data_IF_726246634798
#
_entry.id   IF_726246634798
#
_cell.length_a   1.000
_cell.length_b   1.000
_cell.length_c   1.000
_cell.angle_alpha   90.00
_cell.angle_beta   90.00
_cell.angle_gamma   90.00
#
_symmetry.space_group_name_H-M   'P 1'
#
loop_
_entity.id
_entity.type
_entity.pdbx_description
1 polymer ?
#
# COMPACT_ATOMS: atom_id res chain seq x y z
N UNK A 1 -10.87 10.27 21.60
CA UNK A 1 -10.23 9.49 20.89
C UNK A 1 -10.05 8.02 20.73
N UNK A 2 -10.19 7.98 19.56
CA UNK A 2 -10.31 6.07 19.26
C UNK A 2 -9.31 5.55 19.92
N UNK A 3 -9.84 4.46 21.18
CA UNK A 3 -9.14 3.15 21.17
C UNK A 3 -7.94 2.99 20.43
N UNK A 4 -7.06 2.60 20.88
CA UNK A 4 -6.21 1.67 20.07
C UNK A 4 -6.35 -0.01 20.13
N UNK A 5 -6.57 -0.21 21.09
CA UNK A 5 -7.51 -1.56 21.59
C UNK A 5 -8.60 -1.94 19.66
N UNK A 6 -9.48 -0.95 19.68
CA UNK A 6 -10.51 -0.96 18.55
C UNK A 6 -9.97 -0.05 17.17
N UNK A 7 -8.93 0.72 17.22
CA UNK A 7 -8.42 1.09 15.76
C UNK A 7 -7.89 -0.58 15.44
N UNK A 8 -7.25 -1.31 16.20
CA UNK A 8 -6.40 -2.41 15.80
C UNK A 8 -7.34 -3.70 15.45
N UNK A 9 -8.40 -3.74 15.91
CA UNK A 9 -9.09 -4.52 15.78
C UNK A 9 -10.27 -4.94 14.51
N UNK A 10 -10.43 -3.33 14.02
CA UNK A 10 -10.57 -3.24 12.74
C UNK A 10 -9.35 -3.36 11.85
N UNK A 11 -8.43 -2.70 12.28
CA UNK A 11 -7.58 -3.18 11.19
C UNK A 11 -7.68 -4.61 10.39
N UNK A 12 -7.52 -5.74 11.75
CA UNK A 12 -7.25 -7.07 12.09
C UNK A 12 -8.55 -7.85 11.17
N UNK A 13 -9.81 -7.19 11.23
CA UNK A 13 -11.08 -7.45 10.83
C UNK A 13 -10.95 -7.15 9.27
N UNK A 14 -10.52 -6.34 8.72
CA UNK A 14 -10.98 -5.41 7.08
C UNK A 14 -9.63 -6.57 6.70
N UNK A 15 -8.28 -6.57 7.02
CA UNK A 15 -7.34 -8.20 6.91
C UNK A 15 -7.60 -9.06 6.66
N UNK A 16 -8.41 -9.73 7.57
CA UNK A 16 -9.19 -10.72 7.54
C UNK A 16 -10.27 -11.16 6.21
N UNK A 17 -11.36 -9.87 5.70
CA UNK A 17 -11.60 -9.84 4.37
C UNK A 17 -11.55 -9.48 3.69
N UNK A 18 -10.22 -8.95 3.33
CA UNK A 18 -9.80 -8.46 2.38
C UNK A 18 -8.56 -10.21 1.94
N UNK A 19 -7.81 -10.73 3.35
CA UNK A 19 -7.29 -12.28 3.00
C UNK A 19 -8.51 -13.22 2.48
N UNK A 20 -10.06 -13.10 2.90
CA UNK A 20 -10.96 -14.04 2.66
C UNK A 20 -10.44 -15.16 3.53
N UNK A 21 -10.06 -14.76 5.20
CA UNK A 21 -9.77 -15.91 5.84
C UNK A 21 -10.92 -16.96 6.20
N UNK A 22 -11.73 -16.19 6.06
CA UNK A 22 -13.34 -16.70 7.19
C UNK A 22 -14.26 -16.83 5.70
N UNK A 23 -14.77 -18.10 5.66
CA UNK A 23 -15.73 -18.16 4.35
C UNK A 23 -16.73 -17.34 4.20
N UNK A 24 -17.60 -17.10 5.86
CA UNK A 24 -18.63 -15.95 5.97
C UNK A 24 -18.68 -14.75 5.07
N UNK A 25 -16.98 -14.31 5.46
CA UNK A 25 -17.42 -12.65 4.99
C UNK A 25 -17.31 -12.51 3.56
N UNK A 26 -17.51 -13.50 2.25
CA UNK A 26 -17.31 -13.51 1.19
C UNK A 26 -18.85 -12.94 0.49
N UNK A 27 -19.52 -13.29 1.71
CA UNK A 27 -21.39 -13.02 1.20
C UNK A 27 -21.77 -11.43 1.50
N UNK A 28 -20.53 -10.49 2.58
CA UNK A 28 -21.03 -9.54 2.87
C UNK A 28 -20.48 -8.38 2.04
N UNK A 29 -20.54 -7.37 1.44
CA UNK A 29 -20.09 -5.84 1.39
C UNK A 29 -19.06 -5.30 2.46
N UNK A 30 -18.43 -5.74 3.24
CA UNK A 30 -17.89 -5.40 4.04
C UNK A 30 -16.82 -4.15 4.11
N UNK A 31 -16.26 -4.52 3.18
CA UNK A 31 -15.12 -3.14 2.53
C UNK A 31 -15.91 -2.05 1.45
N UNK A 32 -16.90 -1.79 1.30
CA UNK A 32 -17.56 -0.92 0.25
C UNK A 32 -17.43 0.41 1.00
N UNK A 33 -17.65 1.18 -0.09
CA UNK A 33 -17.48 2.83 0.23
C UNK A 33 -19.00 3.43 0.48
N UNK A 34 -20.23 2.86 -0.15
CA UNK A 34 -21.25 2.61 0.03
C UNK A 34 -21.80 2.66 1.34
N UNK A 35 -22.36 3.46 1.87
CA UNK A 35 -22.32 3.26 3.09
C UNK A 35 -23.75 2.85 3.75
N UNK A 36 -24.77 2.58 2.23
CA UNK A 36 -25.94 2.15 2.46
C UNK A 36 -25.47 0.39 2.37
N UNK A 37 -25.30 0.13 1.08
CA UNK A 37 -24.37 -1.55 1.35
C UNK A 37 -23.65 -1.80 2.41
N UNK A 38 -22.91 -1.10 3.07
CA UNK A 38 -22.03 -0.85 4.30
C UNK A 38 -22.85 -1.39 5.47
N UNK A 39 -24.01 -0.53 5.83
CA UNK A 39 -24.93 -0.89 6.90
C UNK A 39 -25.38 -2.27 6.40
N UNK A 40 -25.95 -2.47 5.76
CA UNK A 40 -27.18 -3.79 5.10
C UNK A 40 -26.11 -4.61 5.60
N UNK A 41 -24.54 -4.78 4.85
CA UNK A 41 -23.76 -6.04 4.89
C UNK A 41 -23.20 -6.22 6.69
N UNK A 42 -23.27 -4.91 7.41
CA UNK A 42 -22.78 -5.27 8.58
C UNK A 42 -23.70 -5.84 9.50
N UNK A 43 -25.34 -5.22 9.53
CA UNK A 43 -26.36 -5.67 9.97
C UNK A 43 -26.68 -7.16 9.91
N UNK A 44 -26.73 -7.59 8.24
CA UNK A 44 -26.95 -9.06 7.86
C UNK A 44 -25.55 -9.93 8.35
N UNK A 45 -24.13 -9.50 8.02
CA UNK A 45 -22.92 -9.86 8.60
C UNK A 45 -22.76 -10.25 9.90
N UNK A 46 -23.67 -9.54 10.96
CA UNK A 46 -23.21 -9.68 12.85
C UNK A 46 -22.46 -10.63 13.22
N UNK A 47 -23.11 -11.81 13.04
CA UNK A 47 -22.48 -13.07 12.97
C UNK A 47 -21.13 -13.44 12.98
N UNK A 48 -20.78 -13.29 11.63
CA UNK A 48 -19.47 -13.46 10.86
C UNK A 48 -18.76 -12.29 11.48
N UNK A 49 -19.37 -10.96 11.66
CA UNK A 49 -18.12 -9.79 12.34
C UNK A 49 -17.45 -10.24 13.80
N UNK A 50 -19.00 -11.06 13.97
CA UNK A 50 -18.45 -11.19 15.33
C UNK A 50 -17.37 -12.17 15.99
N UNK A 51 -17.49 -13.19 15.11
CA UNK A 51 -16.95 -14.44 14.78
C UNK A 51 -14.99 -14.44 14.58
N UNK A 52 -15.17 -12.99 13.60
CA UNK A 52 -13.70 -12.84 13.24
C UNK A 52 -13.08 -11.96 14.20
N UNK A 53 -14.13 -11.13 15.36
CA UNK A 53 -13.43 -10.31 16.03
C UNK A 53 -13.18 -11.28 17.08
N UNK A 54 -13.79 -12.06 17.94
CA UNK A 54 -13.84 -13.44 18.65
C UNK A 54 -12.05 -13.82 18.36
N UNK A 55 -11.68 -14.23 17.56
CA UNK A 55 -10.79 -14.94 17.01
C UNK A 55 -9.43 -13.83 16.50
N UNK A 56 -9.24 -12.58 15.95
CA UNK A 56 -8.46 -12.00 15.53
C UNK A 56 -8.07 -10.77 16.69
N UNK A 57 -9.20 -10.19 17.33
CA UNK A 57 -8.87 -9.03 18.76
C UNK A 57 -8.57 -9.32 19.53
N UNK A 58 -8.39 -8.71 20.78
CA UNK A 58 -8.26 -8.69 21.96
C UNK A 58 -9.60 -9.12 22.46
N UNK A 59 -9.82 -9.98 23.24
CA UNK A 59 -10.93 -11.03 24.24
C UNK A 59 -11.87 -9.54 24.30
N UNK A 60 -11.48 -8.51 25.45
CA UNK A 60 -12.69 -7.32 25.38
C UNK A 60 -13.36 -7.06 24.41
N UNK A 61 -12.74 -6.61 23.18
CA UNK A 61 -13.39 -6.23 22.07
C UNK A 61 -14.68 -7.59 21.19
N UNK A 62 -14.38 -8.49 21.75
CA UNK A 62 -15.68 -9.22 21.61
C UNK A 62 -17.18 -9.00 22.41
N UNK A 63 -16.71 -8.72 23.39
CA UNK A 63 -18.03 -8.66 24.79
C UNK A 63 -18.86 -7.26 24.19
N UNK A 64 -17.64 -6.27 23.91
CA UNK A 64 -18.37 -5.03 23.41
C UNK A 64 -19.10 -4.38 22.36
N UNK A 65 -18.11 -5.16 21.38
CA UNK A 65 -18.95 -4.87 19.88
C UNK A 65 -20.26 -5.53 19.81
N UNK A 66 -20.26 -6.73 20.85
CA UNK A 66 -21.61 -7.96 21.14
C UNK A 66 -22.84 -6.91 21.37
N UNK A 67 -22.02 -6.34 22.75
CA UNK A 67 -23.19 -5.32 23.07
C UNK A 67 -23.76 -4.13 22.67
N UNK A 68 -22.77 -3.32 22.30
CA UNK A 68 -22.78 -1.91 21.49
C UNK A 68 -23.03 -2.10 19.58
N UNK A 69 -23.44 -3.14 19.63
CA UNK A 69 -23.05 -3.58 17.98
C UNK A 69 -23.88 -2.61 17.47
N UNK A 70 -25.34 -2.47 17.26
CA UNK A 70 -25.85 -0.92 15.98
C UNK A 70 -25.15 -0.17 16.52
N UNK A 71 -24.80 0.67 17.22
CA UNK A 71 -24.32 1.86 17.87
C UNK A 71 -22.65 1.64 17.10
N UNK A 72 -22.24 0.47 16.71
CA UNK A 72 -20.95 0.76 16.22
C UNK A 72 -21.26 0.31 14.78
N UNK A 73 -22.82 -0.24 14.13
CA UNK A 73 -22.95 0.12 12.83
C UNK A 73 -22.58 1.41 12.00
N UNK A 74 -23.82 2.22 13.18
CA UNK A 74 -23.69 3.43 12.89
C UNK A 74 -23.27 4.43 12.90
N UNK A 75 -21.93 4.22 13.76
CA UNK A 75 -20.30 5.04 13.61
C UNK A 75 -19.73 4.95 12.61
N UNK A 76 -19.79 3.27 12.00
CA UNK A 76 -19.12 3.18 10.73
C UNK A 76 -20.16 3.43 9.32
N UNK A 77 -21.21 3.81 9.36
CA UNK A 77 -22.30 4.26 8.17
C UNK A 77 -22.65 5.41 8.29
N UNK A 78 -22.83 6.33 9.28
CA UNK A 78 -23.48 7.73 9.27
C UNK A 78 -22.56 8.70 9.35
N UNK A 79 -22.49 9.31 8.27
CA UNK A 79 -21.20 10.74 7.85
C UNK A 79 -21.77 11.43 9.06
N UNK A 80 -20.75 12.20 9.63
CA UNK A 80 -21.05 12.93 10.73
C UNK A 80 -21.28 14.43 9.82
N UNK A 81 -21.89 15.30 10.31
CA UNK A 81 -22.00 16.78 9.71
C UNK A 81 -20.59 17.39 9.40
N UNK A 82 -19.98 17.14 10.36
CA UNK A 82 -18.18 17.90 10.44
C UNK A 82 -17.53 16.57 10.13
N UNK A 83 -16.46 17.02 9.02
CA UNK A 83 -15.71 16.86 8.05
C UNK A 83 -14.39 17.00 9.28
N UNK A 84 -13.61 15.74 8.73
CA UNK A 84 -12.41 15.30 9.52
C UNK A 84 -12.20 14.58 10.56
N UNK A 85 -10.34 14.95 10.60
CA UNK A 85 -10.36 13.37 11.90
C UNK A 85 -10.51 13.46 13.66
N UNK A 86 -11.10 14.42 13.89
CA UNK A 86 -12.09 14.19 15.14
C UNK A 86 -13.15 13.23 15.03
N UNK A 87 -13.81 13.02 14.36
CA UNK A 87 -14.33 11.75 13.72
C UNK A 87 -14.51 10.61 13.76
N UNK A 88 -14.86 9.74 14.45
CA UNK A 88 -14.96 8.49 14.34
C UNK A 88 -14.90 7.58 13.47
N UNK A 89 -15.77 7.83 12.75
CA UNK A 89 -16.52 7.32 11.75
C UNK A 89 -15.25 7.42 10.32
N UNK A 90 -14.54 8.68 10.13
CA UNK A 90 -13.27 8.55 9.19
C UNK A 90 -12.08 7.46 9.72
N UNK A 91 -11.84 7.79 11.02
CA UNK A 91 -10.52 6.99 11.67
C UNK A 91 -10.90 5.40 11.34
N UNK A 92 -12.22 5.20 11.84
CA UNK A 92 -12.28 3.45 11.67
C UNK A 92 -12.76 3.11 10.17
N UNK A 93 -13.32 3.94 9.36
CA UNK A 93 -13.40 3.32 8.21
C UNK A 93 -11.90 3.30 7.16
N UNK A 94 -10.79 4.62 7.54
CA UNK A 94 -9.21 4.27 7.01
C UNK A 94 -8.71 3.51 7.55
N UNK A 95 -9.00 2.53 8.15
CA UNK A 95 -8.51 0.81 8.68
C UNK A 95 -9.23 -0.36 7.56
N UNK A 96 -10.04 0.39 6.93
CA UNK A 96 -10.06 -0.85 5.44
C UNK A 96 -8.90 -0.54 4.47
N UNK A 97 -8.43 0.61 4.33
CA UNK A 97 -7.49 1.37 3.29
C UNK A 97 -5.42 0.67 3.83
N UNK A 98 -6.02 0.56 5.14
CA UNK A 98 -4.73 -0.32 5.80
C UNK A 98 -4.54 -1.28 5.82
N UNK A 99 -5.44 -2.09 5.66
CA UNK A 99 -5.82 -3.44 5.48
C UNK A 99 -5.07 -4.04 4.37
N UNK A 100 -5.71 -3.41 3.21
CA UNK A 100 -5.75 -3.59 1.81
C UNK A 100 -4.02 -3.47 1.48
N UNK A 101 -3.29 -2.13 2.33
CA UNK A 101 -1.67 -1.89 1.95
C UNK A 101 -1.12 -3.10 2.53
N UNK A 102 -1.45 -3.44 4.11
CA UNK A 102 -0.77 -4.17 4.66
C UNK A 102 -0.60 -5.55 3.70
N UNK A 103 -1.97 -6.24 3.57
CA UNK A 103 -2.15 -7.70 2.74
C UNK A 103 -1.59 -7.18 1.37
N UNK A 104 -1.48 -6.33 0.65
CA UNK A 104 -0.56 -6.39 -0.80
C UNK A 104 0.81 -6.12 -0.21
N UNK A 105 1.63 -5.62 0.92
CA UNK A 105 2.79 -5.53 1.21
C UNK A 105 3.79 -6.81 1.51
N UNK A 106 2.76 -7.45 2.48
CA UNK A 106 2.65 -9.08 2.71
C UNK A 106 3.04 -9.98 1.32
N UNK A 107 1.81 -9.47 0.57
CA UNK A 107 1.66 -10.24 -0.87
C UNK A 107 3.01 -10.53 -1.35
N UNK A 108 3.31 -8.92 -1.62
CA UNK A 108 4.79 -8.67 -2.60
C UNK A 108 6.08 -9.14 -1.98
N UNK A 109 6.56 -9.58 -0.38
CA UNK A 109 7.53 -10.07 0.55
C UNK A 109 7.56 -11.38 0.29
N UNK A 110 5.77 -12.20 0.50
CA UNK A 110 6.36 -13.33 0.18
C UNK A 110 6.40 -14.28 -0.96
N UNK A 111 6.45 -13.26 -2.36
CA UNK A 111 6.38 -13.50 -3.58
C UNK A 111 7.61 -13.61 -3.84
N UNK A 112 8.67 -12.26 -2.83
CA UNK A 112 9.87 -11.90 -3.31
C UNK A 112 10.88 -13.21 -2.61
N UNK A 113 10.26 -14.05 -1.50
CA UNK A 113 11.29 -14.49 -0.82
C UNK A 113 11.01 -15.75 -1.77
N UNK A 114 10.22 -16.10 -2.26
CA UNK A 114 9.52 -17.85 -3.39
C UNK A 114 10.23 -17.27 -4.73
N UNK A 115 10.32 -16.36 -5.29
CA UNK A 115 10.39 -16.15 -6.67
C UNK A 115 11.88 -15.18 -6.81
N UNK A 116 12.53 -15.77 -8.06
CA UNK A 116 13.96 -14.77 -8.25
C UNK A 116 13.14 -13.35 -9.20
N UNK A 117 11.98 -13.59 -9.62
CA UNK A 117 11.20 -12.04 -10.12
C UNK A 117 9.63 -12.59 -9.67
N UNK A 118 9.17 -10.95 -9.34
CA UNK A 118 8.08 -10.87 -9.03
C UNK A 118 7.00 -11.24 -10.07
N UNK A 119 5.79 -11.73 -9.74
CA UNK A 119 4.97 -12.15 -10.85
C UNK A 119 3.50 -11.04 -10.57
N UNK A 120 2.81 -10.52 -11.66
CA UNK A 120 1.63 -10.41 -11.42
C UNK A 120 1.96 -8.69 -10.83
N UNK A 121 2.80 -8.27 -11.36
CA UNK A 121 2.99 -6.34 -11.48
C UNK A 121 1.85 -5.86 -11.35
N UNK A 122 0.83 -6.09 -12.80
CA UNK A 122 -0.21 -5.08 -12.82
C UNK A 122 -1.27 -4.92 -12.06
N UNK A 123 -1.52 -6.34 -11.40
CA UNK A 123 -2.68 -6.71 -9.99
C UNK A 123 -1.56 -5.80 -8.92
N UNK A 124 -0.51 -6.32 -8.88
CA UNK A 124 0.31 -4.99 -7.44
C UNK A 124 -0.75 -3.28 -7.73
N UNK A 125 -0.08 -2.75 -9.12
CA UNK A 125 -0.48 -1.52 -9.26
C UNK A 125 -1.94 -1.55 -9.13
N UNK A 126 -3.31 -2.53 -9.95
CA UNK A 126 -4.12 -1.49 -9.44
C UNK A 126 -4.41 -1.91 -7.76
N UNK A 127 -4.34 -3.00 -7.36
CA UNK A 127 -4.27 -3.02 -5.91
C UNK A 127 -3.48 -1.29 -5.00
N UNK A 128 -2.52 -0.85 -5.84
CA UNK A 128 -1.90 0.59 -5.24
C UNK A 128 -2.97 1.52 -5.89
N UNK A 129 -3.25 1.36 -6.77
CA UNK A 129 -4.24 2.03 -7.17
C UNK A 129 -6.00 2.30 -6.10
N UNK A 130 -6.18 1.01 -5.73
CA UNK A 130 -7.58 0.78 -5.01
C UNK A 130 -6.92 0.95 -3.69
N UNK A 131 -6.04 1.36 -2.98
CA UNK A 131 -5.85 2.17 -1.99
C UNK A 131 -5.94 3.43 -1.85
N UNK A 132 -5.49 4.05 -2.80
CA UNK A 132 -5.51 5.46 -3.14
C UNK A 132 -6.78 5.94 -3.38
N UNK A 133 -7.77 5.66 -3.93
CA UNK A 133 -9.11 5.22 -4.27
C UNK A 133 -9.61 5.23 -2.71
N UNK A 134 -9.38 4.27 -2.23
CA UNK A 134 -9.68 3.90 -0.86
C UNK A 134 -9.36 5.18 0.30
N UNK A 135 -8.51 5.67 0.48
CA UNK A 135 -7.94 6.78 1.54
C UNK A 135 -9.04 7.68 0.98
N UNK A 136 -9.27 8.42 -0.08
CA UNK A 136 -10.48 9.37 -0.19
C UNK A 136 -11.70 9.39 0.77
N UNK A 137 -11.41 10.92 1.19
CA UNK A 137 -12.47 11.23 1.91
C UNK A 137 -12.62 10.51 3.29
N UNK A 138 -11.86 9.89 3.61
CA UNK A 138 -11.12 9.20 5.19
C UNK A 138 -10.34 10.18 5.55
N UNK A 139 -10.08 9.96 7.18
CA UNK A 139 -8.92 10.62 8.10
C UNK A 139 -7.57 10.02 8.07
N UNK A 140 -6.55 10.44 8.03
CA UNK A 140 -4.92 10.05 8.26
C UNK A 140 -4.14 11.15 8.33
N UNK A 141 -3.62 11.17 9.47
CA UNK A 141 -2.42 12.09 9.85
C UNK A 141 -1.79 12.35 8.75
N UNK A 142 -0.96 13.17 9.07
CA UNK A 142 -0.03 13.13 7.76
C UNK A 142 1.07 12.59 7.97
N UNK A 143 1.85 11.64 8.65
CA UNK A 143 2.53 10.73 9.20
C UNK A 143 2.37 9.57 8.51
N UNK A 144 1.05 9.54 8.71
CA UNK A 144 0.04 7.80 8.53
C UNK A 144 -0.34 8.00 6.95
N UNK A 145 -0.31 9.30 6.34
CA UNK A 145 -1.00 9.30 5.03
C UNK A 145 0.84 9.18 4.04
N UNK A 146 1.18 9.89 4.75
CA UNK A 146 3.01 9.98 4.45
C UNK A 146 3.62 8.13 4.03
N UNK A 147 3.58 7.26 5.25
CA UNK A 147 3.94 5.87 5.19
C UNK A 147 2.93 4.77 4.12
N UNK A 148 1.80 5.29 4.07
CA UNK A 148 1.43 4.79 3.04
C UNK A 148 1.44 4.58 1.69
N UNK A 149 1.45 6.04 1.04
CA UNK A 149 1.93 6.66 0.31
C UNK A 149 3.25 6.18 -0.16
N UNK A 150 4.52 6.18 0.60
CA UNK A 150 5.23 5.66 0.18
C UNK A 150 5.71 4.10 0.30
N UNK A 151 4.50 3.21 1.56
CA UNK A 151 4.34 1.74 0.81
C UNK A 151 3.57 1.51 -0.80
N UNK A 152 2.76 2.46 -1.29
CA UNK A 152 2.48 2.47 -2.86
C UNK A 152 3.62 3.03 -3.47
N UNK A 153 4.58 3.76 -3.68
CA UNK A 153 5.99 4.22 -4.18
C UNK A 153 6.69 3.05 -4.32
N UNK A 154 6.96 2.02 -3.07
CA UNK A 154 8.00 0.99 -3.26
C UNK A 154 7.37 0.09 -4.37
N UNK A 155 6.31 0.09 -5.10
CA UNK A 155 5.97 -0.77 -6.31
C UNK A 155 6.44 -0.70 -6.76
N UNK A 156 6.08 1.03 -7.16
CA UNK A 156 6.43 1.72 -8.79
C UNK A 156 7.59 1.45 -8.82
N UNK A 157 9.14 1.49 -7.61
CA UNK A 157 10.02 1.67 -7.71
C UNK A 157 10.59 0.21 -8.43
N UNK A 158 10.52 -1.04 -7.72
CA UNK A 158 10.90 -2.12 -7.73
C UNK A 158 10.05 -3.21 -9.21
N UNK A 159 8.49 -3.16 -9.09
CA UNK A 159 8.10 -4.07 -9.62
C UNK A 159 7.32 -3.59 -11.07
N UNK A 160 6.63 -2.39 -11.24
CA UNK A 160 6.06 -1.29 -11.97
C UNK A 160 6.66 -1.43 -13.55
N UNK A 161 5.41 -0.81 -14.51
CA UNK A 161 6.49 0.54 -15.46
C UNK A 161 7.30 0.56 -15.20
N UNK A 162 8.17 1.26 -14.53
CA UNK A 162 9.18 2.07 -13.91
C UNK A 162 10.42 0.51 -14.44
N UNK A 163 9.91 -0.36 -13.35
CA UNK A 163 11.07 -1.60 -13.74
C UNK A 163 10.70 -2.33 -14.96
N UNK A 164 9.86 -2.60 -15.78
CA UNK A 164 9.63 -2.89 -17.59
C UNK A 164 10.69 -1.98 -18.37
N UNK A 165 10.60 -0.65 -17.99
CA UNK A 165 11.18 0.41 -18.85
C UNK A 165 13.09 0.24 -18.58
N UNK A 166 13.70 0.09 -17.56
CA UNK A 166 14.74 -0.85 -17.02
C UNK A 166 15.14 -2.22 -17.35
N UNK A 167 14.45 -2.66 -17.19
CA UNK A 167 14.55 -4.30 -18.11
C UNK A 167 14.73 -3.71 -19.64
N UNK A 168 14.14 -3.20 -20.31
CA UNK A 168 14.18 -3.23 -21.63
C UNK A 168 15.48 -2.07 -22.21
N UNK A 169 15.51 -1.54 -21.53
CA UNK A 169 16.98 -0.32 -21.39
C UNK A 169 18.11 -1.35 -20.98
N UNK A 170 18.35 -2.25 -20.17
CA UNK A 170 19.01 -3.44 -19.87
C UNK A 170 19.48 -4.16 -20.86
N UNK A 171 18.34 -4.82 -21.43
CA UNK A 171 18.16 -5.69 -22.54
C UNK A 171 18.77 -5.12 -23.90
N UNK A 172 18.46 -4.09 -24.26
CA UNK A 172 18.54 -3.58 -25.71
C UNK A 172 20.02 -2.80 -25.66
N UNK A 173 20.69 -2.87 -24.33
CA UNK A 173 22.22 -2.40 -24.65
C UNK A 173 22.28 -0.69 -25.33
N UNK A 174 21.34 -0.20 -24.80
CA UNK A 174 21.63 1.47 -25.68
C UNK A 174 23.19 1.80 -25.64
N UNK A 175 23.01 2.37 -26.99
CA UNK A 175 24.34 3.12 -26.82
C UNK A 175 24.77 4.63 -26.10
N UNK A 176 25.20 4.25 -24.50
CA UNK A 176 24.84 5.34 -23.48
C UNK A 176 25.68 6.26 -23.64
N UNK A 177 26.46 6.63 -25.23
CA UNK A 177 27.47 7.58 -24.86
C UNK A 177 26.41 8.75 -25.70
N UNK A 178 25.55 8.53 -25.82
CA UNK A 178 24.67 9.64 -25.82
C UNK A 178 23.96 10.42 -24.80
N UNK A 179 24.01 9.74 -23.50
CA UNK A 179 24.19 9.90 -22.21
C UNK A 179 25.00 10.54 -21.38
N UNK A 180 25.55 11.80 -21.82
CA UNK A 180 26.84 11.95 -21.19
C UNK A 180 26.79 11.94 -19.24
N UNK A 181 25.42 11.89 -19.01
CA UNK A 181 25.43 11.68 -17.04
C UNK A 181 25.97 10.28 -17.31
N UNK A 182 25.88 9.09 -17.87
CA UNK A 182 25.56 7.92 -17.86
C UNK A 182 27.74 7.77 -17.80
N UNK A 183 28.38 8.40 -18.26
CA UNK A 183 30.14 8.27 -18.18
C UNK A 183 30.29 6.62 -18.96
N UNK A 184 29.61 6.42 -19.93
CA UNK A 184 29.15 4.93 -20.73
C UNK A 184 29.45 3.61 -19.45
N UNK A 185 28.62 3.68 -18.59
CA UNK A 185 28.24 2.99 -17.54
C UNK A 185 27.11 2.90 -17.23
N UNK A 186 26.48 1.58 -17.97
CA UNK A 186 25.38 0.97 -17.06
C UNK A 186 24.65 1.32 -15.73
N UNK A 187 23.78 2.08 -15.31
CA UNK A 187 23.28 2.09 -14.09
C UNK A 187 21.58 1.02 -13.95
N UNK A 188 21.12 0.46 -14.63
CA UNK A 188 20.20 -0.22 -15.06
C UNK A 188 20.08 -1.47 -14.99
N UNK A 189 21.81 -2.34 -14.55
CA UNK A 189 21.77 -3.85 -13.85
C UNK A 189 21.20 -4.03 -12.55
N UNK A 190 20.83 -5.28 -12.17
CA UNK A 190 19.78 -5.61 -11.54
C UNK A 190 20.58 -5.80 -9.94
N UNK A 191 21.85 -5.42 -9.79
CA UNK A 191 22.89 -5.97 -8.75
C UNK A 191 22.99 -4.97 -7.23
N UNK A 192 23.20 -5.27 -6.21
CA UNK A 192 22.51 -4.65 -4.70
C UNK A 192 23.08 -3.17 -5.13
N UNK A 193 24.06 -2.62 -5.34
CA UNK A 193 25.10 -2.36 -5.44
C UNK A 193 24.58 -1.21 -6.71
N UNK A 194 24.45 -1.44 -8.18
CA UNK A 194 23.84 -0.82 -8.98
C UNK A 194 22.12 -0.25 -8.77
N UNK A 195 21.54 -0.88 -7.64
CA UNK A 195 20.49 -0.49 -7.33
C UNK A 195 20.77 0.97 -6.55
N UNK A 196 21.72 0.74 -5.27
CA UNK A 196 21.51 1.43 -4.51
C UNK A 196 22.02 3.52 -5.41
N UNK A 197 23.29 3.00 -6.18
CA UNK A 197 23.89 3.67 -7.35
C UNK A 197 22.71 4.37 -8.09
N UNK A 198 21.58 3.80 -8.80
CA UNK A 198 20.93 4.07 -9.68
C UNK A 198 19.63 5.11 -9.15
N UNK A 199 19.43 5.51 -7.66
CA UNK A 199 18.66 6.53 -6.98
C UNK A 199 19.46 7.62 -6.21
N UNK A 200 20.33 7.21 -6.37
CA UNK A 200 20.91 8.67 -5.56
C UNK A 200 20.74 9.95 -6.34
N UNK A 201 21.17 10.84 -5.56
CA UNK A 201 20.18 12.10 -5.87
C UNK A 201 21.55 12.98 -7.05
N UNK A 202 22.94 12.56 -7.08
CA UNK A 202 23.38 12.48 -8.38
C UNK A 202 23.01 12.33 -9.60
N UNK A 203 22.31 11.10 -9.60
CA UNK A 203 21.77 10.22 -11.06
C UNK A 203 20.50 10.30 -11.06
N UNK A 204 19.69 10.73 -10.35
CA UNK A 204 18.51 11.51 -10.91
C UNK A 204 18.01 12.06 -11.74
N UNK A 205 18.86 13.01 -12.24
CA UNK A 205 18.15 13.84 -13.52
C UNK A 205 18.67 13.00 -14.65
N UNK A 206 19.69 12.72 -14.53
CA UNK A 206 20.30 11.21 -15.88
C UNK A 206 19.27 10.62 -16.48
N UNK A 207 18.81 9.57 -14.94
CA UNK A 207 17.79 8.92 -15.24
C UNK A 207 16.40 9.22 -15.59
N UNK A 208 16.00 10.74 -15.40
CA UNK A 208 14.85 11.84 -15.86
C UNK A 208 15.39 11.42 -18.03
N UNK A 209 16.53 11.60 -17.68
CA UNK A 209 16.71 11.79 -19.12
C UNK A 209 16.22 11.11 -20.09
N UNK A 210 17.57 9.89 -19.69
CA UNK A 210 17.27 8.16 -19.91
C UNK A 210 15.50 7.60 -19.99
N UNK A 211 14.98 7.97 -19.11
CA UNK A 211 13.54 7.30 -19.21
C UNK A 211 12.28 8.24 -20.03
N UNK A 212 12.70 8.99 -20.09
CA UNK A 212 12.08 9.96 -20.68
C UNK A 212 11.81 9.53 -22.23
N UNK A 213 13.46 9.69 -22.83
CA UNK A 213 13.96 9.26 -23.91
C UNK A 213 13.51 7.70 -24.55
N UNK A 214 13.68 6.60 -23.61
CA UNK A 214 13.67 5.49 -24.08
C UNK A 214 12.19 4.95 -24.12
N UNK A 215 11.05 5.26 -22.41
CA UNK A 215 10.43 5.30 -22.18
C UNK A 215 9.03 5.87 -22.45
N UNK A 216 9.46 7.28 -23.13
CA UNK A 216 8.08 8.48 -23.04
C UNK A 216 7.70 9.07 -22.21
N UNK A 217 7.98 8.57 -20.71
CA UNK A 217 7.74 9.31 -19.75
C UNK A 217 8.87 9.54 -18.47
N UNK A 218 8.47 10.16 -17.57
CA UNK A 218 9.54 10.57 -16.26
C UNK A 218 8.81 9.80 -15.07
N UNK A 219 9.73 8.92 -15.07
CA UNK A 219 9.34 7.57 -14.35
C UNK A 219 9.54 7.84 -13.38
N UNK A 220 11.07 9.09 -12.60
CA UNK A 220 11.24 9.34 -11.43
C UNK A 220 10.36 10.42 -10.92
N UNK A 221 9.69 10.92 -11.19
CA UNK A 221 9.03 12.30 -10.78
C UNK A 221 7.87 11.95 -10.07
N UNK A 222 7.17 10.85 -10.33
CA UNK A 222 5.89 10.66 -9.58
C UNK A 222 6.16 10.00 -7.41
N UNK A 223 7.70 9.61 -7.97
CA UNK A 223 8.87 8.68 -6.83
C UNK A 223 9.31 9.59 -5.96
N UNK A 224 10.14 11.10 -6.41
CA UNK A 224 10.80 11.90 -6.16
C UNK A 224 11.28 11.55 -4.20
N UNK A 225 9.94 11.69 -4.09
CA UNK A 225 10.02 12.83 -2.48
C UNK A 225 10.48 11.56 -1.78
N UNK A 226 10.17 9.75 -2.01
CA UNK A 226 10.45 8.86 -1.29
C UNK A 226 11.56 8.30 -1.70
N UNK A 227 12.56 8.46 -2.80
CA UNK A 227 13.81 7.95 -3.87
C UNK A 227 14.86 7.83 -2.09
N UNK A 228 15.22 8.96 -1.53
CA UNK A 228 16.11 9.36 -0.22
C UNK A 228 16.07 8.13 0.89
N UNK A 229 14.30 7.51 1.04
CA UNK A 229 14.32 7.22 2.21
C UNK A 229 14.36 5.56 1.74
N UNK A 230 13.89 5.26 0.37
CA UNK A 230 13.56 4.12 -0.24
C UNK A 230 15.60 3.52 -0.43
N UNK A 231 16.30 4.58 -0.37
CA UNK A 231 18.01 4.21 -0.60
C UNK A 231 17.83 4.01 0.82
N UNK A 232 17.83 4.75 1.83
CA UNK A 232 17.96 4.11 3.25
C UNK A 232 17.50 2.99 3.98
N UNK A 233 16.17 2.69 3.38
CA UNK A 233 15.46 1.62 3.50
C UNK A 233 16.34 -0.03 2.56
N UNK A 234 17.13 0.26 1.47
CA UNK A 234 17.50 -0.96 1.10
C UNK A 234 18.84 -0.72 0.83
N UNK A 235 20.01 -0.09 1.38
CA UNK A 235 21.19 0.34 1.12
C UNK A 235 22.01 0.30 2.32
N UNK A 236 20.97 0.88 3.51
CA UNK A 236 21.64 0.75 4.68
C UNK A 236 22.74 -0.44 5.25
N UNK A 237 22.11 -1.74 4.71
CA UNK A 237 22.99 -3.18 4.94
C UNK A 237 24.29 -3.40 4.37
N UNK A 238 25.03 -2.50 3.51
CA UNK A 238 25.79 -2.22 2.05
C UNK A 238 27.00 -1.62 2.66
N UNK A 239 26.67 -1.19 3.90
CA UNK A 239 27.95 -0.18 4.62
C UNK A 239 28.67 -0.73 5.73
N UNK A 240 28.31 -2.08 5.89
CA UNK A 240 29.03 -3.00 7.16
C UNK A 240 29.41 -3.87 6.41
N UNK A 241 29.45 -4.53 5.47
CA UNK A 241 30.22 -5.59 4.67
C UNK A 241 31.32 -5.15 4.14
#
# INVERSE_FOLDING_TARGET
MLNHKTKNCFLKFFEAVVLKEFGCSSRFEFLTKDNVKKRESFIAGKECFLKIVKQKCHPDRHNTFAYYYEELVDTLTFIPAHSGCSETYYRLNAQRCYAQKNVMEQEIENQLLRLPRFKNVTEVMVKCKEIQDCMEGLCFTEDEQYEIEFSLAVPELTVSHFTVCIQTIDKELPEFSKYHCLKNRSIFRKTPEFLCERYQKSKRECLRAVTKDYCGRDVVKPVEKFLDEFIDLKCKDLSES
#
